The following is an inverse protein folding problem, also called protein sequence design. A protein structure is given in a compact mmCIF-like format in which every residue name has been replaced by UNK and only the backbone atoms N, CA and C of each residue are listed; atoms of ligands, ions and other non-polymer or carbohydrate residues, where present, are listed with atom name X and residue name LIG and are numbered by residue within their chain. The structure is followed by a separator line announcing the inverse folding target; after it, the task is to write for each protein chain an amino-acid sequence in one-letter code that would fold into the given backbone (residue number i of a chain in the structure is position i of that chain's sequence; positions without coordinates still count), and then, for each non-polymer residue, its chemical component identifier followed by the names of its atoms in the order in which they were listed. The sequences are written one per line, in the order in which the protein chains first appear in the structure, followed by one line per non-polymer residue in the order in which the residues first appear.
data_IF_375424530356
#
_entry.id   IF_375424530356
#
_cell.length_a   1.000
_cell.length_b   1.000
_cell.length_c   1.000
_cell.angle_alpha   90.00
_cell.angle_beta   90.00
_cell.angle_gamma   90.00
#
_symmetry.space_group_name_H-M   'P 1'
#
loop_
_entity.id
_entity.type
_entity.pdbx_description
1 polymer ?
#
# COMPACT_ATOMS: atom_id res chain seq x y z
N UNK A 1 -6.11 20.27 5.93
CA UNK A 1 -6.69 20.27 7.56
C UNK A 1 -7.09 18.58 7.88
N UNK A 2 -6.92 17.93 9.05
CA UNK A 2 -7.43 16.55 9.24
C UNK A 2 -8.34 16.98 10.47
N UNK A 3 -9.29 15.90 10.39
CA UNK A 3 -10.28 16.26 11.01
C UNK A 3 -10.47 14.60 12.09
N UNK A 4 -10.84 14.69 13.31
CA UNK A 4 -11.21 13.68 14.08
C UNK A 4 -12.57 13.11 14.05
N UNK A 5 -12.28 12.46 12.83
CA UNK A 5 -13.76 11.71 12.78
C UNK A 5 -13.49 10.10 11.52
N UNK A 6 -13.40 9.46 12.08
CA UNK A 6 -12.69 7.88 11.51
C UNK A 6 -13.45 7.46 10.41
N UNK A 7 -14.30 7.77 10.42
CA UNK A 7 -15.22 7.80 8.96
C UNK A 7 -14.84 8.87 7.57
N UNK A 8 -13.80 8.57 7.11
CA UNK A 8 -13.69 9.31 5.53
C UNK A 8 -14.45 9.93 4.41
N UNK A 9 -16.20 9.48 4.92
CA UNK A 9 -16.81 9.44 3.93
C UNK A 9 -17.95 10.68 4.71
N UNK A 10 -17.42 11.17 5.93
CA UNK A 10 -18.49 11.61 6.78
C UNK A 10 -17.91 12.76 6.25
N UNK A 11 -19.64 14.04 6.15
CA UNK A 11 -19.72 15.21 5.51
C UNK A 11 -18.34 16.14 5.83
N UNK A 12 -18.05 16.13 7.07
CA UNK A 12 -17.10 17.44 7.90
C UNK A 12 -15.71 16.99 6.96
N UNK A 13 -15.47 15.77 6.64
CA UNK A 13 -14.35 15.97 5.41
C UNK A 13 -14.57 16.92 4.55
N UNK A 14 -15.49 17.59 4.13
CA UNK A 14 -15.41 18.38 2.83
C UNK A 14 -15.38 19.87 3.19
N UNK A 15 -15.65 19.82 4.21
CA UNK A 15 -14.37 21.38 4.94
C UNK A 15 -13.09 21.63 4.09
N UNK A 16 -12.31 20.32 3.84
CA UNK A 16 -11.25 20.49 3.06
C UNK A 16 -11.44 20.45 2.00
N UNK A 17 -11.94 19.02 1.52
CA UNK A 17 -12.11 18.34 0.11
C UNK A 17 -12.89 18.78 -0.84
N UNK A 18 -13.89 19.99 -0.66
CA UNK A 18 -14.71 20.94 -1.46
C UNK A 18 -13.93 22.92 -1.51
N UNK A 19 -12.54 22.69 -0.63
CA UNK A 19 -12.28 23.92 -0.92
C UNK A 19 -10.93 23.79 -1.43
N UNK A 20 -10.33 23.64 -2.16
CA UNK A 20 -9.10 23.40 -2.91
C UNK A 20 -8.49 25.07 -3.13
N UNK A 21 -8.73 26.05 -3.28
CA UNK A 21 -8.87 27.21 -2.59
C UNK A 21 -7.91 27.98 -0.94
N UNK A 22 -8.22 27.17 -0.14
CA UNK A 22 -8.24 26.87 0.82
C UNK A 22 -6.72 25.83 1.47
N UNK A 23 -7.20 24.75 0.41
CA UNK A 23 -6.17 23.52 1.15
C UNK A 23 -5.56 23.23 -0.46
N UNK A 24 -3.81 23.49 0.24
CA UNK A 24 -3.14 22.83 -1.54
C UNK A 24 -3.25 20.85 -1.28
N UNK A 25 -3.06 20.57 0.15
CA UNK A 25 -3.12 19.56 0.20
C UNK A 25 -4.24 18.60 1.52
N UNK A 26 -4.37 17.66 1.50
CA UNK A 26 -5.27 16.89 2.04
C UNK A 26 -5.17 16.10 3.30
N UNK A 27 -5.21 15.71 4.50
CA UNK A 27 -4.30 14.58 5.14
C UNK A 27 -5.67 13.83 5.66
N UNK A 28 -5.55 12.62 5.50
CA UNK A 28 -6.61 11.42 6.21
C UNK A 28 -6.22 10.24 6.92
N UNK A 29 -5.04 10.86 8.03
CA UNK A 29 -4.21 10.46 9.32
C UNK A 29 -5.49 9.43 10.27
N UNK A 30 -6.41 9.86 10.50
CA UNK A 30 -7.62 9.53 10.89
C UNK A 30 -7.87 8.43 10.42
N UNK A 31 -8.00 8.04 9.02
CA UNK A 31 -8.00 6.47 8.65
C UNK A 31 -7.52 5.20 9.32
N UNK A 32 -5.76 5.48 9.70
CA UNK A 32 -5.66 4.56 10.71
C UNK A 32 -6.19 4.40 11.95
N UNK A 33 -7.40 4.51 12.32
CA UNK A 33 -8.51 3.81 13.05
C UNK A 33 -9.02 2.34 12.43
N UNK A 34 -8.62 2.41 11.22
CA UNK A 34 -9.01 1.34 10.15
C UNK A 34 -8.37 0.55 9.90
N UNK A 35 -8.45 -1.03 9.60
CA UNK A 35 -7.37 -2.35 9.62
C UNK A 35 -7.59 -2.74 7.52
N UNK A 36 -7.10 -3.94 7.60
CA UNK A 36 -7.72 -4.15 6.21
C UNK A 36 -8.40 -3.74 5.01
N UNK A 37 -8.99 -4.41 4.34
CA UNK A 37 -9.45 -4.13 2.88
C UNK A 37 -10.74 -2.32 3.87
N UNK A 38 -10.79 -2.37 4.54
CA UNK A 38 -12.29 -1.45 5.14
C UNK A 38 -10.80 0.09 5.24
N UNK A 39 -9.47 0.13 5.30
CA UNK A 39 -8.77 0.68 5.50
C UNK A 39 -8.05 1.11 3.93
N UNK A 40 -8.14 0.18 3.15
CA UNK A 40 -7.40 0.53 1.70
C UNK A 40 -8.72 1.27 1.19
N UNK A 41 -9.94 1.00 1.14
CA UNK A 41 -11.31 1.70 0.53
C UNK A 41 -11.76 2.65 1.05
N UNK A 42 -11.42 3.10 2.14
CA UNK A 42 -11.86 4.24 2.36
C UNK A 42 -10.72 5.13 1.75
N UNK A 43 -9.14 5.22 1.57
CA UNK A 43 -8.52 6.11 1.04
C UNK A 43 -8.82 5.93 -0.24
N UNK A 44 -8.90 4.69 -0.81
CA UNK A 44 -9.68 5.01 -2.15
C UNK A 44 -10.73 5.51 -2.60
N UNK A 45 -11.74 6.11 -2.02
CA UNK A 45 -13.02 6.46 -2.12
C UNK A 45 -12.68 8.21 -2.11
N UNK A 46 -11.62 8.52 -0.87
CA UNK A 46 -10.81 9.79 -0.68
C UNK A 46 -10.17 10.46 -2.15
N UNK A 47 -9.50 9.53 -2.95
CA UNK A 47 -8.61 9.48 -3.98
C UNK A 47 -9.60 9.95 -5.43
N UNK A 48 -10.77 8.94 -5.17
CA UNK A 48 -11.51 9.07 -6.30
C UNK A 48 -12.41 10.38 -6.00
N UNK A 49 -13.21 10.93 -4.58
CA UNK A 49 -13.53 11.75 -4.43
C UNK A 49 -12.44 13.12 -4.91
N UNK A 50 -11.56 12.76 -4.37
CA UNK A 50 -10.29 14.29 -5.05
C UNK A 50 -10.30 14.80 -6.48
N UNK A 51 -10.85 13.57 -7.66
CA UNK A 51 -10.31 13.32 -8.66
C UNK A 51 -10.77 14.29 -9.32
N UNK A 52 -11.77 15.30 -9.74
CA UNK A 52 -12.19 16.28 -10.12
C UNK A 52 -10.91 17.59 -9.84
N UNK A 53 -10.52 17.73 -8.42
CA UNK A 53 -9.62 18.21 -7.85
C UNK A 53 -8.67 17.55 -7.62
N UNK A 54 -7.50 17.29 -8.47
CA UNK A 54 -6.85 16.59 -7.81
C UNK A 54 -5.50 16.80 -6.50
N UNK A 55 -5.53 16.48 -5.27
CA UNK A 55 -4.48 17.58 -4.33
C UNK A 55 -4.12 15.97 -3.64
N UNK A 56 -2.60 16.65 -3.18
CA UNK A 56 -1.69 15.90 -2.57
C UNK A 56 -2.59 14.93 -1.28
N UNK A 57 -2.66 13.56 -1.06
CA UNK A 57 -3.16 13.19 0.10
C UNK A 57 -2.25 12.66 0.71
N UNK A 58 -2.33 13.12 2.32
CA UNK A 58 -0.87 12.42 3.24
C UNK A 58 -1.17 12.04 4.15
N UNK A 59 -0.88 11.08 5.10
CA UNK A 59 -0.77 10.35 6.33
C UNK A 59 0.15 11.01 6.91
N UNK A 60 0.12 11.65 7.98
CA UNK A 60 1.17 12.65 8.47
C UNK A 60 1.65 11.84 9.39
N UNK A 61 0.12 10.62 10.26
CA UNK A 61 0.31 9.75 11.44
C UNK A 61 0.12 8.75 11.21
N UNK A 62 1.22 7.67 10.68
CA UNK A 62 0.50 6.45 10.78
C UNK A 62 0.46 5.67 12.26
N UNK A 63 0.23 5.62 12.44
CA UNK A 63 -0.66 4.95 14.32
C UNK A 63 -0.28 3.46 14.01
N UNK A 64 0.47 2.74 14.99
CA UNK A 64 0.53 1.85 15.57
C UNK A 64 1.90 1.13 16.43
N UNK A 65 1.89 0.80 17.22
CA UNK A 65 2.65 0.60 18.41
C UNK A 65 2.64 -0.97 19.38
N UNK A 66 3.24 -1.68 19.13
CA UNK A 66 2.70 -2.90 20.62
C UNK A 66 2.67 -2.10 21.95
N UNK A 67 1.63 -2.26 23.08
CA UNK A 67 1.28 -2.04 23.94
C UNK A 67 1.01 -0.37 23.72
N UNK A 68 0.63 0.09 22.83
CA UNK A 68 -0.20 1.39 22.86
C UNK A 68 -1.41 1.38 23.70
N UNK A 69 -2.12 2.75 24.24
CA UNK A 69 -3.24 2.77 24.57
C UNK A 69 -4.48 2.69 23.82
N UNK A 70 -4.01 2.61 22.34
CA UNK A 70 -5.56 2.28 21.20
C UNK A 70 -5.45 0.89 20.74
N UNK A 71 -4.35 0.04 21.25
CA UNK A 71 -4.92 -1.65 20.92
C UNK A 71 -4.06 -1.85 19.98
N UNK A 72 -3.69 -0.76 18.83
CA UNK A 72 -2.65 -1.16 17.96
C UNK A 72 -1.22 -1.37 17.60
N UNK A 73 -1.10 -2.63 17.25
CA UNK A 73 0.04 -3.27 16.52
C UNK A 73 1.37 -2.33 15.88
N UNK A 74 2.39 -3.12 16.25
CA UNK A 74 3.61 -2.99 15.10
C UNK A 74 2.99 -3.31 13.83
N UNK A 75 2.05 -4.54 13.92
CA UNK A 75 2.30 -4.99 12.17
C UNK A 75 0.80 -3.80 11.70
N UNK A 76 -0.22 -3.63 12.62
CA UNK A 76 -1.09 -2.54 11.99
C UNK A 76 -0.26 -1.32 11.32
N UNK A 77 0.93 -0.48 11.58
CA UNK A 77 1.15 0.24 11.32
C UNK A 77 2.10 -0.21 10.03
N UNK A 78 3.05 -1.38 10.21
CA UNK A 78 3.38 -1.48 9.00
C UNK A 78 2.20 -1.70 7.52
N UNK A 79 1.32 -2.66 8.03
CA UNK A 79 0.18 -2.75 6.39
C UNK A 79 -0.07 -1.26 6.37
N UNK A 80 -0.09 -0.19 7.24
CA UNK A 80 -1.35 0.77 7.25
C UNK A 80 0.05 1.65 6.00
N UNK A 81 1.50 1.46 6.80
CA UNK A 81 2.27 1.94 5.46
C UNK A 81 2.25 1.86 4.01
N UNK A 82 2.16 0.47 4.10
CA UNK A 82 1.94 0.15 2.73
C UNK A 82 0.74 -0.34 1.81
N UNK A 83 -0.19 -0.02 2.37
CA UNK A 83 -1.69 -0.04 1.82
C UNK A 83 -1.40 1.82 1.50
N UNK A 84 -0.73 2.39 2.09
CA UNK A 84 -1.02 4.04 1.61
C UNK A 84 -0.13 4.29 0.87
N UNK A 85 0.80 3.63 0.43
CA UNK A 85 1.99 3.36 -0.31
C UNK A 85 1.20 3.15 -2.02
N UNK A 86 1.01 2.15 -1.60
CA UNK A 86 0.10 0.96 -2.95
C UNK A 86 -0.94 1.78 -3.40
N UNK A 87 -2.11 2.59 -2.49
CA UNK A 87 -3.14 3.42 -2.70
C UNK A 87 -2.70 5.05 -3.87
N UNK A 88 -1.36 5.24 -3.45
CA UNK A 88 -0.98 6.80 -3.83
C UNK A 88 -1.13 7.40 -2.56
N UNK A 89 -0.88 7.05 -1.81
CA UNK A 89 -0.35 9.08 -0.54
C UNK A 89 0.62 9.28 -0.86
N UNK A 90 0.69 10.48 -1.24
CA UNK A 90 1.70 11.41 -1.33
C UNK A 90 3.09 11.72 -0.08
N UNK A 91 2.90 11.11 0.76
CA UNK A 91 3.28 11.32 1.51
C UNK A 91 2.86 10.80 2.92
N UNK A 92 3.48 9.65 3.57
CA UNK A 92 3.52 8.79 4.53
C UNK A 92 5.11 8.48 5.96
N UNK A 93 4.26 8.67 7.09
CA UNK A 93 5.26 9.03 7.92
C UNK A 93 4.64 7.77 8.88
N UNK A 94 5.29 7.26 10.09
CA UNK A 94 5.34 6.36 11.09
C UNK A 94 5.16 7.45 12.14
N UNK A 95 3.93 7.45 13.16
CA UNK A 95 3.43 8.19 14.17
C UNK A 95 4.60 8.26 15.25
N UNK A 96 5.40 9.23 15.98
CA UNK A 96 6.46 9.16 16.73
C UNK A 96 5.28 8.20 18.01
N UNK A 97 6.55 7.35 18.77
CA UNK A 97 6.29 6.84 20.28
C UNK A 97 5.50 7.60 21.29
N UNK A 98 4.62 6.91 21.89
CA UNK A 98 4.18 5.52 22.27
C UNK A 98 3.33 5.13 21.32
N UNK A 99 2.66 6.24 20.61
CA UNK A 99 1.51 5.37 19.94
C UNK A 99 2.04 5.40 18.09
N UNK A 100 3.10 5.46 18.16
CA UNK A 100 3.64 4.87 16.19
C UNK A 100 4.80 4.27 16.84
N UNK A 101 5.65 3.82 15.51
CA UNK A 101 7.38 2.82 15.54
C UNK A 101 8.45 3.64 15.59
N UNK A 102 7.99 5.45 15.37
CA UNK A 102 8.88 6.76 14.66
C UNK A 102 9.58 6.16 13.87
N UNK A 103 11.25 5.95 14.26
CA UNK A 103 12.41 5.41 13.84
C UNK A 103 12.80 4.22 14.48
N UNK A 104 12.41 3.61 14.92
CA UNK A 104 13.07 2.12 14.96
C UNK A 104 13.51 1.11 13.86
N UNK A 105 13.80 -0.12 14.43
CA UNK A 105 14.52 -1.15 13.55
C UNK A 105 13.45 -1.92 12.44
N UNK A 106 12.30 -1.55 12.83
CA UNK A 106 11.46 -2.02 12.07
C UNK A 106 10.64 -1.43 11.18
N UNK A 107 10.72 0.19 11.08
CA UNK A 107 10.33 1.08 10.27
C UNK A 107 11.06 1.43 9.12
N UNK A 108 12.56 1.55 9.94
CA UNK A 108 14.08 1.15 8.77
C UNK A 108 14.07 0.28 7.58
N UNK A 109 13.59 -1.26 8.22
CA UNK A 109 13.39 -2.50 7.35
C UNK A 109 12.29 -1.99 6.70
N UNK A 110 11.04 -1.36 6.96
CA UNK A 110 10.18 -1.07 5.75
C UNK A 110 9.96 0.02 5.16
N UNK A 111 11.22 0.91 5.41
CA UNK A 111 11.42 2.20 4.68
C UNK A 111 12.48 1.37 3.89
N UNK A 112 13.24 0.88 3.88
CA UNK A 112 14.27 0.14 3.06
C UNK A 112 13.72 -0.51 1.90
N UNK A 113 13.04 -1.80 2.47
CA UNK A 113 11.91 -2.29 0.99
C UNK A 113 11.18 -1.65 0.57
N UNK A 114 10.95 -0.51 0.66
CA UNK A 114 10.25 0.80 0.12
C UNK A 114 10.88 1.42 -1.24
N UNK A 115 12.09 1.81 -0.45
CA UNK A 115 13.15 2.16 -1.34
C UNK A 115 13.51 1.33 -2.73
N UNK A 116 13.61 -0.04 -2.39
CA UNK A 116 14.25 -1.49 -3.12
C UNK A 116 12.73 -1.02 -3.88
N UNK A 117 11.43 -1.11 -3.66
CA UNK A 117 10.32 -1.32 -4.80
C UNK A 117 10.54 0.17 -5.93
N UNK A 118 10.59 1.28 -5.16
CA UNK A 118 10.81 2.63 -6.03
C UNK A 118 11.87 2.56 -6.93
N UNK A 119 13.33 1.38 -6.49
CA UNK A 119 14.76 1.91 -7.50
C UNK A 119 14.01 0.62 -8.72
N UNK A 120 13.24 0.06 -8.97
CA UNK A 120 12.29 -0.77 -9.92
C UNK A 120 11.37 0.11 -10.47
N UNK A 121 10.23 0.30 -9.72
CA UNK A 121 9.04 1.53 -9.99
C UNK A 121 9.20 2.60 -9.63
N UNK A 122 9.21 3.38 -10.48
CA UNK A 122 8.72 5.23 -10.14
C UNK A 122 7.50 4.81 -9.57
N UNK A 123 6.69 5.22 -8.26
CA UNK A 123 5.42 4.72 -7.73
C UNK A 123 4.56 5.92 -8.15
N UNK A 124 4.92 7.05 -8.76
CA UNK A 124 3.82 7.64 -9.25
C UNK A 124 3.76 7.40 -11.13
N UNK A 125 3.78 6.06 -11.08
CA UNK A 125 3.44 5.98 -12.66
C UNK A 125 2.62 4.67 -12.39
N UNK A 126 2.40 3.91 -11.27
CA UNK A 126 1.28 3.17 -10.85
C UNK A 126 -0.36 3.15 -10.10
N UNK A 127 -1.19 2.64 -10.24
CA UNK A 127 -2.49 3.01 -9.88
C UNK A 127 -2.89 1.72 -8.98
N UNK A 128 -3.70 1.79 -7.66
CA UNK A 128 -4.50 0.77 -6.99
C UNK A 128 -5.26 -0.05 -8.13
N UNK A 129 -4.90 -1.15 -7.70
CA UNK A 129 -5.37 -2.33 -9.29
C UNK A 129 -5.73 -3.41 -8.70
N UNK A 130 -6.07 -3.90 -7.88
CA UNK A 130 -6.70 -5.00 -6.37
C UNK A 130 -8.12 -5.62 -8.08
N UNK A 131 -8.65 -5.02 -8.81
CA UNK A 131 -9.49 -5.48 -9.79
C UNK A 131 -8.66 -6.81 -10.74
N UNK A 132 -7.08 -7.19 -10.17
CA UNK A 132 -6.27 -8.09 -10.97
C UNK A 132 -6.20 -9.07 -10.38
N UNK A 133 -6.20 -9.04 -9.01
CA UNK A 133 -6.30 -10.02 -8.05
C UNK A 133 -7.60 -10.93 -8.09
N UNK A 134 -7.29 -12.28 -8.31
CA UNK A 134 -8.15 -12.94 -8.10
C UNK A 134 -8.27 -14.20 -6.79
N UNK A 135 -9.20 -14.93 -6.86
CA UNK A 135 -8.85 -15.84 -5.66
C UNK A 135 -8.64 -15.45 -4.51
N UNK A 136 -8.59 -14.06 -3.87
CA UNK A 136 -7.67 -13.47 -3.13
C UNK A 136 -8.70 -13.31 -1.78
N UNK A 137 -8.73 -13.29 -0.59
CA UNK A 137 -9.60 -13.17 0.53
C UNK A 137 -9.34 -12.06 0.86
N UNK A 138 -9.80 -10.79 2.17
CA UNK A 138 -10.01 -9.43 2.35
C UNK A 138 -8.49 -9.49 3.04
N UNK A 139 -7.99 -8.38 2.92
CA UNK A 139 -6.52 -8.47 3.33
C UNK A 139 -5.25 -9.27 3.21
N UNK A 140 -5.39 -9.93 2.20
CA UNK A 140 -4.47 -11.13 1.35
C UNK A 140 -3.40 -10.00 0.85
N UNK A 141 -4.08 -9.67 -0.10
CA UNK A 141 -3.06 -8.88 -0.82
C UNK A 141 -3.46 -7.56 -1.55
N UNK A 142 -2.94 -6.59 -1.60
CA UNK A 142 -3.19 -5.38 -2.31
C UNK A 142 -1.72 -4.91 -3.54
N UNK A 143 -2.32 -4.37 -4.88
CA UNK A 143 -1.92 -4.29 -6.18
C UNK A 143 -1.82 -2.55 -6.68
N UNK A 144 -0.89 -2.45 -6.38
CA UNK A 144 -1.02 -1.61 -7.73
C UNK A 144 -0.47 -1.64 -9.42
N UNK A 145 -0.67 -1.17 -10.60
CA UNK A 145 0.34 -1.41 -11.39
C UNK A 145 -0.13 -0.18 -12.34
N UNK A 146 0.97 0.05 -13.59
CA UNK A 146 1.01 0.78 -14.38
C UNK A 146 0.17 0.45 -15.28
N UNK A 147 -0.40 1.70 -16.28
CA UNK A 147 -1.71 1.84 -16.99
C UNK A 147 -1.06 0.73 -18.47
N UNK A 148 0.02 0.58 -18.64
CA UNK A 148 0.80 -0.10 -19.80
C UNK A 148 0.78 -1.34 -19.01
N UNK A 149 0.41 -1.92 -17.92
CA UNK A 149 0.80 -3.01 -17.51
C UNK A 149 1.83 -4.25 -18.01
N UNK A 150 2.54 -2.86 -17.58
CA UNK A 150 4.47 -3.32 -17.88
C UNK A 150 5.03 -3.40 -16.55
N UNK A 151 4.03 -2.72 -15.27
CA UNK A 151 4.86 -3.01 -13.98
C UNK A 151 4.34 -2.91 -12.90
N UNK A 152 3.98 -3.62 -11.75
CA UNK A 152 2.80 -4.63 -10.99
C UNK A 152 3.81 -4.22 -9.76
N UNK A 153 3.02 -3.74 -8.65
CA UNK A 153 3.46 -3.73 -6.90
C UNK A 153 2.42 -4.56 -6.33
N UNK A 154 2.99 -5.56 -5.19
CA UNK A 154 1.84 -6.45 -4.71
C UNK A 154 2.65 -6.59 -3.22
N UNK A 155 1.70 -6.03 -2.54
CA UNK A 155 2.03 -6.08 -1.13
C UNK A 155 1.31 -7.14 -0.18
N UNK A 156 2.41 -8.18 0.05
CA UNK A 156 1.29 -9.30 1.10
C UNK A 156 1.24 -9.18 2.65
N UNK A 157 0.58 -8.83 3.91
CA UNK A 157 0.84 -9.12 4.63
C UNK A 157 0.99 -9.83 5.27
N UNK A 158 1.81 -9.95 6.57
CA UNK A 158 2.14 -10.83 7.38
C UNK A 158 0.78 -11.87 7.89
N UNK A 159 0.96 -13.07 7.71
CA UNK A 159 -0.82 -13.92 7.81
C UNK A 159 -0.24 -15.19 8.45
N UNK A 160 -0.96 -16.38 8.52
CA UNK A 160 -1.02 -17.34 8.78
C UNK A 160 -0.12 -18.49 7.96
N UNK A 161 -0.62 -18.00 6.76
CA UNK A 161 -0.30 -18.76 5.76
C UNK A 161 0.13 -17.69 4.90
N UNK A 162 1.05 -18.18 3.89
CA UNK A 162 1.32 -17.02 2.78
C UNK A 162 0.75 -17.41 1.79
N UNK A 163 0.78 -15.72 1.15
CA UNK A 163 -0.49 -15.30 0.25
C UNK A 163 -0.19 -15.33 -1.12
N UNK A 164 -1.42 -16.12 -1.55
CA UNK A 164 -2.01 -17.78 -2.62
C UNK A 164 -2.92 -16.83 -3.32
N UNK A 165 -2.47 -15.79 -4.44
CA UNK A 165 -3.34 -15.45 -5.39
C UNK A 165 -3.35 -15.88 -6.60
N UNK A 166 -4.33 -15.34 -7.66
CA UNK A 166 -3.93 -15.49 -9.52
C UNK A 166 -3.49 -14.05 -9.63
N UNK A 167 -3.31 -13.48 -10.67
CA UNK A 167 -2.97 -12.64 -10.80
C UNK A 167 -3.33 -12.05 -12.47
N UNK A 168 -3.99 -11.50 -12.56
CA UNK A 168 -4.69 -11.16 -14.17
C UNK A 168 -3.45 -10.47 -15.09
N UNK A 169 -2.66 -11.06 -15.97
CA UNK A 169 -1.41 -10.82 -16.71
C UNK A 169 -1.84 -10.60 -18.36
N UNK A 170 -3.29 -11.27 -18.61
CA UNK A 170 -3.86 -11.70 -20.09
C UNK A 170 -3.44 -10.12 -20.96
N UNK A 171 -3.17 -9.46 -20.53
CA UNK A 171 -3.01 -7.98 -20.99
C UNK A 171 -1.57 -7.64 -20.98
N UNK A 172 -0.98 -7.90 -20.45
CA UNK A 172 0.59 -7.67 -20.50
C UNK A 172 1.52 -8.96 -21.09
N UNK A 173 2.00 -8.06 -22.03
CA UNK A 173 3.43 -8.72 -23.07
C UNK A 173 4.42 -8.98 -22.45
N UNK A 174 4.76 -10.13 -22.88
CA UNK A 174 6.48 -10.34 -22.80
C UNK A 174 6.84 -11.10 -21.98
N UNK A 175 8.10 -11.38 -21.32
CA UNK A 175 9.16 -11.59 -20.59
C UNK A 175 9.36 -10.65 -18.78
N UNK A 176 8.71 -11.16 -17.81
CA UNK A 176 8.74 -10.88 -16.94
C UNK A 176 9.68 -10.80 -15.68
N UNK A 177 10.25 -10.00 -15.00
CA UNK A 177 11.00 -10.24 -13.79
C UNK A 177 10.07 -10.27 -12.28
N UNK A 178 9.71 -11.12 -11.59
CA UNK A 178 9.44 -10.62 -10.48
C UNK A 178 10.54 -11.16 -9.63
N UNK A 179 10.53 -9.72 -8.50
CA UNK A 179 11.04 -9.39 -7.22
C UNK A 179 10.46 -9.97 -5.85
N UNK A 180 10.58 -10.57 -5.00
CA UNK A 180 10.59 -10.25 -4.41
C UNK A 180 11.23 -9.56 -2.87
N UNK A 181 10.98 -9.11 -2.04
CA UNK A 181 11.34 -7.95 -0.85
C UNK A 181 10.41 -8.45 0.58
N UNK A 182 11.70 -8.92 1.27
CA UNK A 182 10.99 -9.13 2.73
C UNK A 182 11.30 -7.78 3.17
N UNK A 183 9.82 -7.43 3.56
CA UNK A 183 9.57 -6.15 4.46
C UNK A 183 10.15 -6.02 5.73
N UNK A 184 10.36 -7.16 6.30
CA UNK A 184 11.00 -7.13 7.91
C UNK A 184 12.23 -6.88 8.20
N UNK A 185 13.18 -7.01 6.86
CA UNK A 185 14.43 -6.73 6.49
C UNK A 185 14.95 -5.92 5.53
N UNK A 186 14.11 -5.53 4.69
CA UNK A 186 14.07 -4.28 4.05
C UNK A 186 15.52 -5.04 2.68
N UNK A 187 15.10 -6.53 2.80
CA UNK A 187 15.41 -7.05 1.70
C UNK A 187 15.41 -7.82 0.41
N UNK A 188 16.10 -8.15 -0.78
CA UNK A 188 15.86 -9.13 -1.75
C UNK A 188 15.27 -10.84 -0.85
N UNK A 189 14.16 -11.27 -1.28
CA UNK A 189 13.75 -12.59 -0.87
C UNK A 189 13.96 -13.33 -1.24
N UNK A 190 13.44 -13.16 -2.84
CA UNK A 190 13.66 -14.33 -4.21
C UNK A 190 13.66 -13.40 -5.48
N UNK A 191 13.76 -13.85 -6.25
CA UNK A 191 13.63 -13.42 -7.77
C UNK A 191 13.04 -14.68 -9.28
N UNK A 192 12.17 -14.79 -9.47
CA UNK A 192 11.79 -15.05 -10.83
C UNK A 192 11.66 -14.85 -11.78
N UNK A 193 11.70 -15.58 -13.26
CA UNK A 193 11.21 -15.11 -14.58
C UNK A 193 9.86 -15.77 -14.66
N UNK A 194 8.92 -14.64 -15.30
CA UNK A 194 7.90 -15.04 -15.67
C UNK A 194 6.94 -14.79 -17.21
N UNK A 195 5.93 -14.72 -17.52
CA UNK A 195 5.50 -14.25 -18.42
C UNK A 195 4.09 -14.13 -18.57
N UNK A 196 3.65 -12.63 -19.37
CA UNK A 196 2.22 -12.17 -19.44
C UNK A 196 1.56 -13.20 -20.55
N UNK A 197 0.61 -12.71 -20.77
CA UNK A 197 -0.54 -13.51 -21.47
C UNK A 197 -1.57 -14.38 -21.07
N UNK A 198 -1.53 -14.45 -19.32
CA UNK A 198 -2.63 -15.76 -18.61
C UNK A 198 -2.66 -15.11 -16.93
N UNK A 199 -3.93 -15.99 -17.01
CA UNK A 199 -3.46 -15.75 -15.37
C UNK A 199 -2.62 -16.32 -14.67
N UNK A 200 -1.88 -15.87 -13.71
CA UNK A 200 -0.71 -16.61 -13.05
C UNK A 200 -0.55 -16.71 -11.47
N UNK A 201 -0.35 -17.60 -10.97
CA UNK A 201 -0.15 -17.83 -9.67
C UNK A 201 0.59 -17.49 -9.24
N UNK A 202 0.67 -16.74 -7.91
CA UNK A 202 1.56 -15.82 -7.11
C UNK A 202 1.53 -16.07 -5.92
N UNK A 203 2.37 -16.78 -5.04
CA UNK A 203 2.72 -17.09 -3.75
C UNK A 203 3.43 -16.49 -2.75
N UNK A 204 3.39 -15.82 -2.18
CA UNK A 204 4.56 -15.62 -1.04
C UNK A 204 6.07 -15.64 -0.85
N UNK A 205 7.08 -16.09 -0.54
CA UNK A 205 8.05 -16.64 -0.62
C UNK A 205 7.52 -17.47 1.08
N UNK A 206 7.26 -16.80 1.98
CA UNK A 206 6.64 -17.53 3.14
C UNK A 206 5.25 -16.65 3.87
N UNK A 207 5.43 -16.42 5.28
CA UNK A 207 3.87 -15.98 5.99
C UNK A 207 4.58 -14.83 6.69
N UNK A 208 5.51 -14.28 6.46
CA UNK A 208 6.00 -12.75 6.79
C UNK A 208 5.37 -11.21 6.00
N UNK A 209 6.25 -10.28 6.31
CA UNK A 209 5.46 -9.42 5.60
C UNK A 209 6.38 -8.90 4.27
N UNK A 210 5.77 -9.65 2.90
CA UNK A 210 6.32 -9.27 1.52
C UNK A 210 5.90 -8.27 0.55
N UNK A 211 6.51 -7.42 0.06
CA UNK A 211 6.43 -6.72 -1.28
C UNK A 211 7.05 -7.47 -2.68
N UNK A 212 6.07 -7.33 -3.64
CA UNK A 212 6.77 -7.96 -4.77
C UNK A 212 6.52 -6.78 -6.22
N UNK A 213 7.70 -6.87 -6.78
CA UNK A 213 8.03 -6.17 -8.02
C UNK A 213 7.96 -6.78 -9.02
N UNK A 214 6.96 -6.82 -9.86
CA UNK A 214 6.43 -7.34 -11.42
C UNK A 214 6.79 -6.54 -12.30
N UNK A 215 8.11 -6.76 -13.30
CA UNK A 215 8.51 -5.62 -14.34
C UNK A 215 8.65 -6.27 -15.64
N UNK A 216 7.99 -5.60 -16.97
CA UNK A 216 8.52 -6.55 -18.27
C UNK A 216 10.01 -6.24 -18.47
N UNK A 217 10.84 -6.99 -18.82
CA UNK A 217 11.83 -7.15 -18.89
C UNK A 217 12.20 -6.55 -20.26
N UNK A 218 13.40 -5.84 -21.19
CA UNK A 218 13.46 -5.21 -22.10
C UNK A 218 13.78 -6.54 -23.16
#
# INVERSE_FOLDING_TARGET
EMWDDWDLKADRHKQTFDHPEFYDFVDVSQNNQNSGQKHWDNFLYVRHYLGKHPRPINTTKTYGADGNKFGHSDQDAIERFWRHLLAGAASIRFHRPDSGLGINDKAVACLRAARQLESKIPLWTIEPANDLLKDREANETYLAASKQRDAFALFCPAAKTPANIRLDLRQTKGPLDLQWINIDTGRLASSQKMSGGDFVQIKSPGNGNFVAVIVQTP
#
